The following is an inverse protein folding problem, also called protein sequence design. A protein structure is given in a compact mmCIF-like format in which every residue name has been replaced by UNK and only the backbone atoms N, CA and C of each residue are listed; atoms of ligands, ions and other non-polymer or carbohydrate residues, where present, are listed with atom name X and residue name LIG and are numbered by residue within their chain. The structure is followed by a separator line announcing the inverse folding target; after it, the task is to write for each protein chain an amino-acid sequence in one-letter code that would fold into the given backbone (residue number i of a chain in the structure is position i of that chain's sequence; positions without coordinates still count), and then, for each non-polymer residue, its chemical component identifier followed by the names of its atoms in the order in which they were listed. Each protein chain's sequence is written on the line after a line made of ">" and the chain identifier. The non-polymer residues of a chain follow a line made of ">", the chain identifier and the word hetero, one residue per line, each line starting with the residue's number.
data_IF_345376795287
#
_entry.id   IF_345376795287
#
_cell.length_a   1.000
_cell.length_b   1.000
_cell.length_c   1.000
_cell.angle_alpha   90.00
_cell.angle_beta   90.00
_cell.angle_gamma   90.00
#
_symmetry.space_group_name_H-M   'P 1'
#
loop_
_entity.id
_entity.type
_entity.pdbx_description
1 polymer ?
#
# COMPACT_ATOMS: atom_id res chain seq x y z
N UNK A 1 19.40 5.84 -22.54
CA UNK A 1 19.93 6.45 -21.14
C UNK A 1 18.60 7.05 -20.61
N UNK A 2 18.21 7.20 -19.64
CA UNK A 2 16.62 7.53 -18.92
C UNK A 2 16.96 9.05 -19.12
N UNK A 3 15.82 10.15 -19.45
CA UNK A 3 16.09 11.26 -19.56
C UNK A 3 16.01 12.06 -17.71
N UNK A 4 15.73 11.39 -17.01
CA UNK A 4 16.02 11.85 -15.83
C UNK A 4 17.56 11.83 -15.53
N UNK A 5 18.20 10.52 -15.91
CA UNK A 5 20.18 10.58 -15.48
C UNK A 5 20.18 11.77 -16.78
N UNK A 6 19.97 12.10 -17.33
CA UNK A 6 20.90 13.81 -18.47
C UNK A 6 20.50 14.78 -17.46
N UNK A 7 19.12 14.73 -16.58
CA UNK A 7 19.15 15.97 -15.46
C UNK A 7 19.35 16.05 -14.08
N UNK A 8 19.82 14.86 -13.45
CA UNK A 8 20.24 14.65 -12.29
C UNK A 8 20.54 12.93 -12.03
N UNK A 9 21.48 12.28 -11.58
CA UNK A 9 21.69 11.17 -11.41
C UNK A 9 21.24 10.80 -9.65
N UNK A 10 20.96 11.44 -8.92
CA UNK A 10 19.92 11.72 -8.35
C UNK A 10 18.64 11.42 -8.48
N UNK A 11 17.95 11.99 -8.84
CA UNK A 11 16.70 12.36 -9.34
C UNK A 11 16.58 10.80 -10.13
N UNK A 12 17.24 10.10 -11.10
CA UNK A 12 17.10 9.40 -11.52
C UNK A 12 17.32 7.96 -10.20
N UNK A 13 18.37 7.65 -9.30
CA UNK A 13 18.04 6.51 -8.48
C UNK A 13 17.09 7.06 -7.78
N UNK A 14 16.59 7.85 -7.28
CA UNK A 14 15.51 7.86 -6.42
C UNK A 14 14.22 7.56 -7.02
N UNK A 15 14.26 7.93 -8.10
CA UNK A 15 12.74 7.52 -9.03
C UNK A 15 13.15 5.70 -9.29
N UNK A 16 14.21 5.34 -9.67
CA UNK A 16 14.47 3.45 -9.62
C UNK A 16 14.18 3.18 -8.25
N UNK A 17 14.02 3.80 -7.35
CA UNK A 17 14.23 3.00 -5.69
C UNK A 17 12.80 3.15 -5.68
N UNK A 18 12.17 3.79 -5.89
CA UNK A 18 10.66 4.69 -5.96
C UNK A 18 10.36 3.08 -7.24
N UNK A 19 10.08 3.02 -7.77
CA UNK A 19 9.66 2.05 -9.00
C UNK A 19 9.83 0.50 -8.44
N UNK A 20 11.23 0.17 -7.56
CA UNK A 20 11.45 -0.97 -7.17
C UNK A 20 10.40 -1.49 -6.31
N UNK A 21 10.04 -0.05 -5.10
CA UNK A 21 9.35 -0.64 -4.10
C UNK A 21 7.74 -0.41 -4.94
N UNK A 22 7.40 0.37 -5.48
CA UNK A 22 6.21 0.17 -6.17
C UNK A 22 5.78 -1.75 -6.48
N UNK A 23 7.00 -1.61 -7.58
CA UNK A 23 6.81 -3.51 -8.26
C UNK A 23 6.87 -4.08 -7.20
N UNK A 24 7.34 -3.89 -5.87
CA UNK A 24 6.96 -4.72 -4.81
C UNK A 24 5.96 -4.09 -3.48
N UNK A 25 5.18 -3.50 -4.12
CA UNK A 25 4.09 -3.20 -3.37
C UNK A 25 3.15 -3.91 -4.22
N UNK A 26 3.08 -3.81 -5.60
CA UNK A 26 2.08 -4.24 -6.89
C UNK A 26 2.51 -6.31 -6.29
N UNK A 27 3.36 -6.52 -6.01
CA UNK A 27 2.98 -8.22 -5.87
C UNK A 27 2.98 -8.26 -4.50
N UNK A 28 3.49 -7.98 -3.62
CA UNK A 28 2.83 -7.89 -2.60
C UNK A 28 1.34 -7.93 -2.00
N UNK A 29 0.66 -6.66 -2.55
CA UNK A 29 -0.88 -6.90 -2.62
C UNK A 29 -1.76 -8.06 -3.39
N UNK A 30 -0.90 -8.54 -4.87
CA UNK A 30 -1.23 -9.81 -5.09
C UNK A 30 -0.91 -11.21 -4.40
N UNK A 31 -0.31 -10.82 -3.83
CA UNK A 31 -0.50 -12.05 -2.98
C UNK A 31 -0.75 -11.76 -1.77
N UNK A 32 -0.95 -10.88 -0.65
CA UNK A 32 -1.65 -10.73 0.00
C UNK A 32 -3.52 -11.63 -0.08
N UNK A 33 -3.78 -11.01 -1.06
CA UNK A 33 -5.17 -11.62 -1.22
C UNK A 33 -5.41 -12.99 -1.49
N UNK A 34 -4.04 -13.44 -1.78
CA UNK A 34 -4.11 -15.36 -1.64
C UNK A 34 -4.13 -15.92 -0.15
N UNK A 35 -3.67 -15.38 0.60
CA UNK A 35 -3.26 -15.49 1.83
C UNK A 35 -4.65 -15.49 2.39
N UNK A 36 -4.71 -16.89 2.82
CA UNK A 36 -6.06 -17.35 3.85
C UNK A 36 -6.09 -16.68 5.17
N UNK A 37 -4.79 -17.50 5.73
CA UNK A 37 -4.27 -17.13 7.19
C UNK A 37 -4.58 -15.70 7.66
N UNK A 38 -5.41 -15.21 8.52
CA UNK A 38 -5.13 -13.37 9.18
C UNK A 38 -4.26 -13.24 9.59
N UNK A 39 -3.42 -13.78 10.24
CA UNK A 39 -1.85 -13.66 11.05
C UNK A 39 -0.80 -13.37 10.13
N UNK A 40 -1.15 -13.85 9.13
CA UNK A 40 0.23 -14.01 8.18
C UNK A 40 0.11 -12.40 7.14
N UNK A 41 -1.60 -12.76 6.92
CA UNK A 41 -1.78 -11.29 5.93
C UNK A 41 -2.06 -10.08 6.78
N UNK A 42 -1.92 -9.71 8.38
CA UNK A 42 -1.40 -8.68 9.18
C UNK A 42 -0.13 -8.60 8.78
N UNK A 43 1.16 -9.65 8.93
CA UNK A 43 2.18 -9.36 9.07
C UNK A 43 2.63 -8.60 7.76
N UNK A 44 1.85 -9.35 6.47
CA UNK A 44 2.35 -9.23 5.01
C UNK A 44 2.04 -7.23 5.00
N UNK A 45 0.79 -7.28 5.50
CA UNK A 45 0.36 -5.81 5.50
C UNK A 45 1.29 -4.68 6.50
N UNK A 46 1.44 -4.62 7.46
CA UNK A 46 2.59 -4.29 8.21
C UNK A 46 3.84 -3.87 6.84
N UNK A 47 4.48 -5.49 6.51
CA UNK A 47 5.49 -5.21 5.60
C UNK A 47 5.65 -4.19 4.63
N UNK A 48 4.70 -4.47 3.77
CA UNK A 48 3.75 -3.22 2.83
C UNK A 48 3.84 -2.15 3.49
N UNK A 49 2.98 -1.85 4.40
CA UNK A 49 3.02 -0.67 5.62
C UNK A 49 4.49 0.22 5.30
N UNK A 50 5.19 -0.45 5.36
CA UNK A 50 6.77 -0.31 6.18
C UNK A 50 7.01 0.45 4.66
N UNK A 51 7.02 -0.63 3.37
CA UNK A 51 7.53 -0.02 1.84
C UNK A 51 6.83 1.21 1.53
N UNK A 52 5.77 1.22 1.95
CA UNK A 52 4.98 2.76 1.96
C UNK A 52 6.01 3.81 2.53
N UNK A 53 5.40 3.58 3.17
CA UNK A 53 6.60 4.62 4.35
C UNK A 53 8.01 5.40 3.68
N UNK A 54 9.01 4.54 3.30
CA UNK A 54 10.11 4.50 2.49
C UNK A 54 9.25 5.15 1.14
N UNK A 55 8.79 4.87 0.44
CA UNK A 55 8.27 5.40 -0.52
C UNK A 55 7.60 6.34 -0.51
N UNK A 56 7.15 7.05 0.29
CA UNK A 56 6.39 8.12 0.65
C UNK A 56 7.60 9.37 1.08
N UNK A 57 9.00 9.00 1.49
CA UNK A 57 10.10 9.39 2.17
C UNK A 57 11.35 10.08 1.18
N UNK A 58 11.71 8.83 0.07
CA UNK A 58 11.71 9.37 -1.14
C UNK A 58 10.94 9.59 -2.42
N UNK A 59 9.99 9.96 -2.55
CA UNK A 59 8.66 10.96 -2.67
C UNK A 59 9.28 12.57 -2.68
N UNK A 60 9.17 12.82 -0.85
CA UNK A 60 9.46 13.94 -0.63
C UNK A 60 11.27 14.48 -0.65
N UNK A 61 12.49 13.59 -0.77
CA UNK A 61 13.46 13.65 -1.10
C UNK A 61 13.53 14.12 -2.94
N UNK A 62 13.01 13.36 -3.60
CA UNK A 62 12.76 13.49 -4.94
C UNK A 62 12.10 15.20 -4.86
N UNK A 63 11.15 15.40 -4.16
CA UNK A 63 10.50 16.95 -4.50
C UNK A 63 11.38 17.64 -3.93
N UNK A 64 12.58 17.50 -2.79
CA UNK A 64 13.51 18.38 -2.41
C UNK A 64 14.41 18.70 -3.59
N UNK A 65 14.89 17.31 -4.36
CA UNK A 65 16.00 17.97 -5.34
C UNK A 65 15.36 18.68 -6.38
N UNK A 66 13.99 18.08 -6.73
CA UNK A 66 13.48 19.26 -7.90
C UNK A 66 13.15 20.65 -7.27
N UNK A 67 13.44 20.92 -6.36
CA UNK A 67 13.40 22.39 -5.91
C UNK A 67 14.16 22.82 -5.80
N UNK A 68 15.47 22.03 -5.41
CA UNK A 68 17.13 22.62 -5.63
C UNK A 68 17.82 23.04 -6.94
N UNK A 69 16.66 22.10 -7.85
CA UNK A 69 17.33 22.29 -8.81
C UNK A 69 16.54 23.43 -10.00
N UNK A 70 14.91 23.72 -9.43
CA UNK A 70 14.05 24.23 -10.34
C UNK A 70 14.76 25.69 -11.02
N UNK A 71 15.76 26.06 -10.09
CA UNK A 71 16.64 27.41 -10.99
C UNK A 71 16.97 27.53 -11.67
N UNK A 72 17.62 26.51 -12.33
CA UNK A 72 18.39 25.79 -12.74
C UNK A 72 18.32 25.78 -14.23
N UNK A 73 17.08 25.00 -14.22
CA UNK A 73 16.48 24.21 -15.12
C UNK A 73 15.23 24.55 -16.12
N UNK A 74 15.02 24.25 -17.38
CA UNK A 74 14.03 25.21 -18.17
C UNK A 74 12.61 24.70 -17.57
N UNK A 75 11.76 25.34 -17.75
CA UNK A 75 10.35 25.57 -17.37
C UNK A 75 9.53 23.89 -17.77
N UNK A 76 9.76 23.69 -19.48
CA UNK A 76 9.89 22.36 -19.66
C UNK A 76 10.04 21.15 -18.48
N UNK A 77 11.63 20.95 -18.81
CA UNK A 77 12.19 20.01 -17.55
C UNK A 77 11.48 20.24 -16.05
N UNK A 78 11.10 21.23 -15.54
CA UNK A 78 10.84 22.17 -14.20
C UNK A 78 9.36 21.20 -14.25
N UNK A 79 8.55 21.18 -15.26
CA UNK A 79 7.31 20.52 -15.78
C UNK A 79 7.34 19.18 -15.62
N UNK A 80 7.89 18.49 -16.58
CA UNK A 80 8.41 17.20 -16.21
C UNK A 80 8.20 16.72 -15.41
N UNK A 81 9.29 17.32 -14.49
CA UNK A 81 9.87 16.46 -13.02
C UNK A 81 8.72 16.80 -12.06
N UNK A 82 7.64 17.69 -12.36
CA UNK A 82 6.55 17.88 -11.24
C UNK A 82 5.71 16.87 -11.75
N UNK A 83 5.55 16.74 -12.80
CA UNK A 83 4.44 15.43 -13.31
C UNK A 83 4.92 14.06 -12.94
N UNK A 84 5.53 14.14 -13.15
CA UNK A 84 6.65 12.72 -12.93
C UNK A 84 6.52 12.29 -11.28
N UNK A 85 6.61 13.54 -10.21
CA UNK A 85 6.58 13.70 -8.98
C UNK A 85 4.60 13.23 -8.61
N UNK A 86 4.00 14.37 -9.12
CA UNK A 86 2.46 13.68 -9.12
C UNK A 86 2.10 12.18 -9.70
N UNK A 87 2.78 11.34 -10.44
CA UNK A 87 2.51 10.61 -11.07
C UNK A 87 3.01 9.44 -9.55
N UNK A 88 3.98 10.20 -8.72
CA UNK A 88 4.40 9.03 -7.95
C UNK A 88 3.08 9.11 -6.77
N UNK A 89 3.16 10.07 -6.46
CA UNK A 89 2.23 10.58 -5.37
C UNK A 89 0.77 9.65 -5.61
N UNK A 90 0.47 10.26 -6.50
CA UNK A 90 -1.04 9.32 -7.16
C UNK A 90 -1.03 7.92 -6.68
N UNK A 91 0.05 6.98 -7.28
CA UNK A 91 0.45 6.10 -7.53
C UNK A 91 0.85 5.07 -5.85
N UNK A 92 1.28 5.77 -5.05
CA UNK A 92 1.17 5.87 -3.42
C UNK A 92 0.11 5.90 -3.28
N UNK A 93 -1.03 6.89 -3.50
CA UNK A 93 -2.31 7.26 -2.72
C UNK A 93 -2.93 5.67 -2.81
N UNK A 94 -2.65 5.12 -4.35
CA UNK A 94 -3.90 3.69 -4.55
C UNK A 94 -3.41 3.11 -3.87
N UNK A 95 -2.36 2.56 -3.22
CA UNK A 95 -1.75 1.80 -2.27
C UNK A 95 -1.79 2.17 -1.09
N UNK A 96 -1.88 3.01 -0.79
CA UNK A 96 -2.47 3.75 0.71
C UNK A 96 -3.78 3.07 1.12
N UNK A 97 -4.84 3.63 -0.35
CA UNK A 97 -6.20 2.53 -0.27
C UNK A 97 -6.23 2.12 -0.01
N UNK A 98 -5.86 0.41 -1.18
CA UNK A 98 -5.53 -0.68 -0.76
C UNK A 98 -5.07 -1.24 0.81
N UNK A 99 -4.86 -0.76 0.95
CA UNK A 99 -3.99 -1.12 2.79
C UNK A 99 -5.24 -0.69 3.58
N UNK A 100 -5.69 0.29 3.10
CA UNK A 100 -6.98 0.51 3.96
C UNK A 100 -8.04 -0.71 3.98
N UNK A 101 -7.95 -0.61 2.82
CA UNK A 101 -9.50 -2.17 2.32
C UNK A 101 -8.57 -3.06 2.89
N UNK A 102 -7.87 -3.59 3.29
CA UNK A 102 -7.32 -4.36 3.80
C UNK A 102 -7.09 -4.65 5.03
N UNK A 103 -6.81 -3.20 5.76
CA UNK A 103 -7.22 -3.14 7.24
C UNK A 103 -8.48 -3.64 7.84
N UNK A 104 -9.57 -2.93 7.08
CA UNK A 104 -10.99 -2.84 7.42
C UNK A 104 -11.14 -4.37 7.55
N UNK A 105 -11.03 -4.85 5.90
CA UNK A 105 -11.54 -6.35 6.16
C UNK A 105 -10.76 -7.51 6.78
N UNK A 106 -9.34 -7.31 7.60
CA UNK A 106 -8.84 -7.91 8.63
C UNK A 106 -9.96 -7.94 9.52
N UNK A 107 -10.13 -6.31 10.19
CA UNK A 107 -10.66 -5.94 11.23
C UNK A 107 -12.53 -7.26 11.50
N UNK A 108 -13.03 -7.23 10.44
CA UNK A 108 -14.07 -7.82 10.12
C UNK A 108 -14.08 -9.03 10.00
N UNK A 109 -13.05 -9.50 9.61
CA UNK A 109 -12.67 -11.26 9.76
C UNK A 109 -12.30 -11.83 11.01
N UNK A 110 -11.39 -10.74 11.82
CA UNK A 110 -11.35 -11.20 13.34
C UNK A 110 -12.27 -10.80 14.07
N UNK A 111 -13.24 -10.37 13.45
CA UNK A 111 -14.59 -10.35 14.85
C UNK A 111 -15.79 -10.67 14.55
N UNK A 112 -15.80 -11.77 13.37
CA UNK A 112 -16.56 -12.99 12.88
C UNK A 112 -15.99 -13.89 13.84
N UNK A 113 -14.61 -14.23 13.74
CA UNK A 113 -13.59 -15.26 14.11
C UNK A 113 -14.22 -15.89 15.61
N UNK A 114 -14.15 -14.17 16.72
CA UNK A 114 -14.40 -14.78 17.88
C UNK A 114 -16.23 -14.45 18.33
N UNK A 115 -16.92 -14.38 17.13
CA UNK A 115 -18.32 -14.75 17.52
C UNK A 115 -18.65 -16.25 16.93
N UNK A 116 -17.58 -17.06 16.68
CA UNK A 116 -18.02 -18.54 16.18
C UNK A 116 -17.30 -19.24 17.25
N UNK A 117 -17.48 -19.25 18.78
CA UNK A 117 -17.59 -19.97 19.82
C UNK A 117 -18.44 -21.45 19.68
N UNK A 118 -17.50 -22.72 19.78
CA UNK A 118 -19.09 -23.15 20.14
C UNK A 118 -20.44 -23.25 20.44
N UNK A 119 -21.11 -23.15 19.00
CA UNK A 119 -22.93 -23.26 19.98
C UNK A 119 -22.88 -24.71 20.36
N UNK A 120 -23.02 -25.44 21.40
CA UNK A 120 -23.14 -26.11 22.23
C UNK A 120 -24.81 -26.59 22.23
N UNK A 121 -24.98 -27.31 20.88
CA UNK A 121 -25.84 -28.32 20.96
C UNK A 121 -27.11 -28.06 22.13
N UNK A 122 -28.17 -26.69 22.43
CA UNK A 122 -29.37 -27.20 23.35
C UNK A 122 -29.92 -28.28 22.35
N UNK A 123 -29.54 -29.37 22.29
CA UNK A 123 -30.85 -30.92 22.45
C UNK A 123 -31.57 -30.60 23.70
N UNK A 124 -32.46 -30.27 23.77
CA UNK A 124 -33.26 -30.16 25.04
C UNK A 124 -34.87 -30.66 24.57
N UNK A 125 -35.08 -31.53 24.17
CA UNK A 125 -36.49 -32.81 24.46
C UNK A 125 -37.59 -31.62 24.44
N UNK A 126 -38.62 -31.95 23.37
CA UNK A 126 -39.97 -32.22 23.12
C UNK A 126 -40.60 -32.38 25.07
N UNK A 127 -41.61 -31.52 25.34
CA UNK A 127 -43.53 -32.02 25.90
C UNK A 127 -44.08 -30.80 25.07
N UNK A 128 -44.73 -31.85 24.20
CA UNK A 128 -46.25 -31.78 24.28
C UNK A 128 -47.11 -30.76 25.31
N UNK A 129 -47.93 -30.00 24.15
CA UNK A 129 -49.47 -30.46 24.64
C UNK A 129 -50.32 -29.05 23.96
N UNK A 130 -51.19 -29.30 23.41
CA UNK A 130 -52.61 -28.61 22.43
C UNK A 130 -53.40 -28.09 23.57
N UNK A 131 -53.53 -26.82 23.48
CA UNK A 131 -55.19 -26.41 23.49
C UNK A 131 -55.30 -24.98 23.26
#
# INVERSE_FOLDING_TARGET
>A
MDPLSSISEELAEINGQVADIFRALSKGFQNLEKIKDVNRQSRQLEELTGKMRECKRLIKEFDREVKDMESRNDPDTNKMLNEKKQSMVKELNSYVALKKQYATNLENNKRVDLFDGPNEELHDNNVLLAS
#
